data_IF_885298465765
#
_entry.id   IF_885298465765
#
_cell.length_a   1.000
_cell.length_b   1.000
_cell.length_c   1.000
_cell.angle_alpha   90.00
_cell.angle_beta   90.00
_cell.angle_gamma   90.00
#
_symmetry.space_group_name_H-M   'P 1'
#
loop_
_entity.id
_entity.type
_entity.pdbx_description
1 polymer ?
#
# COMPACT_ATOMS: atom_id res chain seq x y z
N UNK A 1 81.50 -14.99 19.92
CA UNK A 1 80.22 -15.58 21.40
C UNK A 1 79.60 -13.90 21.24
N UNK A 2 78.33 -14.44 22.21
CA UNK A 2 77.07 -13.48 21.73
C UNK A 2 76.56 -12.86 20.64
N UNK A 3 75.53 -12.82 20.15
CA UNK A 3 74.15 -13.89 20.66
C UNK A 3 72.74 -12.83 20.06
N UNK A 4 72.37 -14.16 18.80
CA UNK A 4 71.01 -13.61 18.89
C UNK A 4 69.84 -12.75 19.33
N UNK A 5 69.02 -12.02 19.32
CA UNK A 5 67.67 -11.46 19.72
C UNK A 5 67.04 -10.63 18.42
N UNK A 6 65.97 -11.04 17.91
CA UNK A 6 65.01 -10.31 17.24
C UNK A 6 63.94 -9.62 17.95
N UNK A 7 63.42 -8.72 17.59
CA UNK A 7 62.35 -8.03 17.63
C UNK A 7 61.44 -7.67 17.77
N UNK A 8 60.11 -7.94 17.56
CA UNK A 8 58.70 -8.41 16.55
C UNK A 8 58.01 -7.09 16.70
N UNK A 9 57.26 -6.96 15.66
CA UNK A 9 56.06 -5.60 14.64
C UNK A 9 55.23 -5.17 16.17
N UNK A 10 54.50 -3.94 16.14
CA UNK A 10 53.46 -3.56 16.75
C UNK A 10 52.35 -3.03 15.62
N UNK A 11 52.23 -2.73 14.22
CA UNK A 11 51.62 -1.96 13.61
C UNK A 11 49.74 -1.86 14.14
N UNK A 12 49.78 -0.05 14.70
CA UNK A 12 48.75 0.30 15.85
C UNK A 12 47.70 0.12 14.61
N UNK A 13 46.85 -0.68 14.16
CA UNK A 13 45.48 -0.80 13.52
C UNK A 13 44.35 -0.38 14.48
N UNK A 14 44.29 0.92 14.43
CA UNK A 14 43.46 1.62 15.27
C UNK A 14 41.43 1.34 14.96
N UNK A 15 40.75 0.37 15.24
CA UNK A 15 39.60 -0.11 14.72
C UNK A 15 38.48 0.51 15.46
N UNK A 16 38.37 1.77 14.09
CA UNK A 16 37.09 2.87 14.85
C UNK A 16 36.07 2.19 14.81
N UNK A 17 35.44 2.13 16.45
CA UNK A 17 33.93 1.44 16.60
C UNK A 17 33.12 2.87 16.02
N UNK A 18 32.28 2.37 15.18
CA UNK A 18 31.07 3.64 14.80
C UNK A 18 29.70 3.37 15.85
N UNK A 19 29.89 4.62 16.31
CA UNK A 19 29.14 5.12 17.59
C UNK A 19 27.35 5.36 16.92
N UNK A 20 26.67 4.24 17.46
CA UNK A 20 25.73 4.09 17.01
C UNK A 20 24.52 5.46 17.84
N UNK A 21 24.58 6.33 17.06
CA UNK A 21 23.83 7.29 17.39
C UNK A 21 22.20 7.19 17.42
N UNK A 22 21.90 7.22 18.84
CA UNK A 22 20.67 6.94 18.98
C UNK A 22 19.68 8.40 18.50
N UNK A 23 19.30 8.41 17.69
CA UNK A 23 18.29 9.42 17.15
C UNK A 23 17.22 10.04 18.35
N UNK A 24 17.29 10.88 18.86
CA UNK A 24 16.51 11.11 19.45
C UNK A 24 15.66 12.11 19.54
N UNK A 25 13.84 12.17 20.15
CA UNK A 25 13.11 12.74 19.52
C UNK A 25 13.21 14.28 19.31
N UNK A 26 12.89 14.40 17.93
CA UNK A 26 13.07 15.58 17.57
C UNK A 26 11.92 16.74 18.62
N UNK A 27 12.76 17.58 19.08
CA UNK A 27 11.56 18.89 19.46
C UNK A 27 10.23 19.43 19.05
N UNK A 28 9.32 20.38 19.49
CA UNK A 28 8.46 21.40 18.88
C UNK A 28 9.21 22.02 18.17
N UNK A 29 8.89 22.03 16.60
CA UNK A 29 9.15 22.99 15.63
C UNK A 29 10.62 22.52 15.35
N UNK A 30 11.28 21.46 15.42
CA UNK A 30 12.84 21.18 15.30
C UNK A 30 12.53 20.33 14.05
N UNK A 31 14.45 19.79 12.96
CA UNK A 31 14.19 19.41 11.81
C UNK A 31 13.78 18.04 12.14
N UNK A 32 13.42 17.21 11.27
CA UNK A 32 13.36 15.74 11.01
C UNK A 32 13.07 14.85 10.36
N UNK A 33 13.41 15.93 9.07
CA UNK A 33 13.72 15.52 8.07
C UNK A 33 14.49 15.85 6.82
N UNK A 34 14.40 15.77 5.52
CA UNK A 34 15.22 16.18 4.27
C UNK A 34 16.26 15.58 4.21
N UNK A 35 16.62 15.90 2.53
CA UNK A 35 17.69 14.82 1.71
C UNK A 35 18.74 15.52 2.73
N UNK A 36 19.47 14.65 2.85
CA UNK A 36 21.11 15.13 4.09
C UNK A 36 20.63 15.20 5.21
N UNK A 37 19.75 15.08 5.71
CA UNK A 37 19.41 15.17 7.24
C UNK A 37 19.66 13.57 7.94
N UNK A 38 20.36 14.03 8.95
CA UNK A 38 21.41 12.90 9.78
C UNK A 38 20.63 12.78 11.13
N UNK A 39 20.00 13.77 11.46
CA UNK A 39 19.52 13.63 12.90
C UNK A 39 18.17 12.82 13.25
N UNK A 40 17.35 12.74 14.26
CA UNK A 40 16.27 12.23 14.56
C UNK A 40 14.59 12.06 13.68
N UNK A 41 14.28 11.39 13.57
CA UNK A 41 13.29 11.22 12.35
C UNK A 41 11.94 11.32 13.18
N UNK A 42 11.94 10.71 14.16
CA UNK A 42 10.75 11.10 15.21
C UNK A 42 10.46 12.32 15.95
N UNK A 43 9.62 12.90 16.04
CA UNK A 43 8.65 13.83 16.57
C UNK A 43 8.90 13.25 18.32
N UNK A 44 8.67 14.91 19.53
CA UNK A 44 8.30 14.22 20.64
C UNK A 44 6.53 13.83 20.81
N UNK A 45 5.91 13.76 21.48
CA UNK A 45 4.77 12.83 21.44
C UNK A 45 3.82 13.83 21.46
N UNK A 46 2.47 13.84 20.94
CA UNK A 46 1.70 15.08 20.19
C UNK A 46 2.46 16.24 18.85
N UNK A 47 3.42 15.93 18.75
CA UNK A 47 3.96 16.41 17.27
C UNK A 47 4.42 15.53 16.24
N UNK A 48 4.17 15.65 14.32
CA UNK A 48 4.14 15.11 13.56
C UNK A 48 5.59 15.30 12.73
N UNK A 49 6.08 14.73 12.18
CA UNK A 49 7.10 15.10 11.17
C UNK A 49 6.45 15.76 10.00
N UNK A 50 6.35 16.75 9.68
CA UNK A 50 5.73 16.96 8.25
C UNK A 50 6.69 17.53 7.21
N UNK A 51 6.75 16.99 6.24
CA UNK A 51 7.87 17.69 4.87
C UNK A 51 7.55 18.93 4.96
N UNK A 52 8.19 19.78 4.95
CA UNK A 52 7.63 21.31 3.61
C UNK A 52 8.87 21.25 2.36
N UNK A 53 9.51 21.01 2.77
CA UNK A 53 10.33 20.65 0.90
C UNK A 53 11.29 19.51 0.89
N UNK A 54 11.63 19.29 -0.30
CA UNK A 54 12.64 17.44 -0.25
C UNK A 54 13.65 17.96 0.67
N UNK A 55 14.49 19.29 1.34
CA UNK A 55 15.52 18.84 2.29
C UNK A 55 14.94 19.72 3.66
N UNK A 56 13.59 19.30 3.92
CA UNK A 56 13.65 20.07 5.29
C UNK A 56 11.77 19.35 5.55
N UNK A 57 12.07 18.52 6.40
CA UNK A 57 10.54 18.30 7.23
C UNK A 57 10.91 19.03 8.70
N UNK A 58 9.42 19.20 9.22
CA UNK A 58 9.64 19.84 10.42
C UNK A 58 9.01 19.02 11.25
N UNK A 59 8.82 19.57 12.79
CA UNK A 59 7.64 18.53 13.66
C UNK A 59 6.94 19.83 14.27
N UNK A 60 5.65 19.80 13.35
CA UNK A 60 4.60 20.34 13.87
C UNK A 60 3.18 19.71 14.69
N UNK A 61 2.61 20.36 15.46
CA UNK A 61 1.32 19.87 16.06
C UNK A 61 0.36 19.62 15.22
N UNK A 62 -0.12 18.45 15.16
CA UNK A 62 -1.41 18.28 14.85
C UNK A 62 -2.84 18.95 15.52
N UNK A 63 -3.15 19.49 15.46
CA UNK A 63 -4.47 20.12 15.83
C UNK A 63 -5.13 18.96 16.65
N UNK A 64 -4.94 17.67 16.94
CA UNK A 64 -6.18 16.95 17.64
C UNK A 64 -6.04 17.69 19.11
N UNK A 65 -7.29 18.53 18.97
CA UNK A 65 -7.92 19.48 20.23
C UNK A 65 -8.72 18.50 20.92
N UNK A 66 -8.25 16.71 21.15
CA UNK A 66 -9.01 15.95 22.18
C UNK A 66 -9.05 16.44 23.52
N UNK A 67 -9.98 16.87 23.99
CA UNK A 67 -10.78 17.05 25.43
C UNK A 67 -9.61 16.58 26.32
N UNK A 68 -9.27 16.89 27.54
CA UNK A 68 -8.39 16.36 28.54
C UNK A 68 -9.27 15.56 29.74
N UNK A 69 -9.21 14.33 29.84
CA UNK A 69 -9.61 13.71 30.74
C UNK A 69 -8.93 12.74 31.85
N UNK A 70 -8.99 13.50 33.04
CA UNK A 70 -7.59 13.45 33.78
C UNK A 70 -7.94 11.24 34.19
N UNK A 71 -6.40 10.97 34.64
CA UNK A 71 -6.35 9.97 35.37
C UNK A 71 -7.23 9.23 36.50
N UNK A 72 -7.68 8.16 36.61
CA UNK A 72 -7.61 7.25 38.02
C UNK A 72 -7.32 5.99 37.86
N UNK A 73 -6.63 5.65 38.62
CA UNK A 73 -5.75 3.92 39.14
C UNK A 73 -6.71 2.56 38.89
N UNK A 74 -6.12 1.61 38.84
CA UNK A 74 -6.62 0.14 38.45
C UNK A 74 -7.50 -0.06 40.08
N UNK A 75 -8.57 -1.02 39.66
CA UNK A 75 -9.01 -1.52 40.60
C UNK A 75 -9.33 -2.95 40.44
N UNK A 76 -8.87 -3.91 41.32
CA UNK A 76 -9.35 -5.40 41.01
C UNK A 76 -10.81 -5.84 41.53
N UNK A 77 -11.05 -6.99 40.86
CA UNK A 77 -12.07 -7.97 41.80
C UNK A 77 -12.41 -8.89 40.69
N UNK A 78 -12.35 -10.30 41.49
CA UNK A 78 -12.64 -11.40 40.48
C UNK A 78 -13.52 -12.29 40.34
N UNK A 79 -13.90 -12.93 39.21
CA UNK A 79 -14.93 -14.00 39.57
C UNK A 79 -14.67 -15.64 38.62
N UNK A 80 -13.99 -16.76 38.88
CA UNK A 80 -14.18 -17.40 39.02
C UNK A 80 -14.13 -18.62 37.67
N UNK A 81 -13.51 -19.16 37.58
CA UNK A 81 -13.64 -20.22 36.04
C UNK A 81 -14.37 -21.31 35.57
N UNK A 82 -14.99 -21.86 34.34
CA UNK A 82 -15.50 -22.74 34.05
C UNK A 82 -14.57 -23.89 33.22
N UNK A 83 -14.83 -24.68 33.82
CA UNK A 83 -14.25 -26.25 32.44
C UNK A 83 -15.45 -26.71 31.89
N UNK A 84 -15.05 -27.67 30.86
CA UNK A 84 -13.99 -28.49 30.51
C UNK A 84 -14.16 -28.52 28.66
N UNK A 85 -13.26 -28.87 27.94
CA UNK A 85 -12.12 -30.41 27.86
C UNK A 85 -11.57 -30.47 27.16
N UNK A 86 -10.60 -31.00 27.15
CA UNK A 86 -9.86 -31.61 25.50
C UNK A 86 -9.61 -32.81 25.53
N UNK A 87 -9.49 -33.57 24.43
CA UNK A 87 -9.01 -35.13 24.09
C UNK A 87 -8.09 -35.32 23.45
N UNK A 88 -6.82 -36.22 23.29
CA UNK A 88 -6.47 -36.37 22.41
C UNK A 88 -6.23 -37.54 21.79
N UNK A 89 -5.81 -38.22 20.45
CA UNK A 89 -4.83 -39.23 20.28
C UNK A 89 -3.60 -39.14 20.11
N UNK A 90 -2.96 -40.08 20.38
CA UNK A 90 -1.47 -40.72 20.62
C UNK A 90 -1.14 -41.48 19.12
N UNK A 91 0.15 -41.13 18.58
CA UNK A 91 0.36 -41.83 17.03
C UNK A 91 0.47 -43.44 17.21
N UNK A 92 0.77 -44.10 16.63
CA UNK A 92 0.97 -45.31 16.06
C UNK A 92 1.24 -45.81 14.80
N UNK A 93 2.83 -46.36 14.00
CA UNK A 93 2.99 -46.66 13.00
C UNK A 93 2.96 -48.04 11.80
N UNK A 94 3.50 -47.84 11.12
CA UNK A 94 4.08 -48.76 10.47
C UNK A 94 4.05 -49.52 8.65
N UNK A 95 4.78 -49.34 7.75
CA UNK A 95 5.08 -49.83 6.09
C UNK A 95 3.77 -50.02 5.74
N UNK A 96 3.68 -49.89 4.58
CA UNK A 96 4.98 -49.92 3.00
C UNK A 96 4.68 -51.26 2.39
N UNK A 97 3.76 -51.57 1.07
CA UNK A 97 4.51 -52.32 0.21
C UNK A 97 4.12 -52.58 -0.91
N UNK A 98 3.77 -52.13 -2.57
CA UNK A 98 3.76 -52.71 -3.80
C UNK A 98 2.74 -53.45 -3.93
N UNK A 99 1.88 -53.12 -4.96
CA UNK A 99 1.67 -53.49 -6.38
C UNK A 99 1.15 -53.06 -7.45
N UNK A 100 1.87 -52.74 -9.09
CA UNK A 100 1.08 -52.61 -10.28
C UNK A 100 0.45 -53.54 -10.59
N UNK A 101 0.18 -53.70 -11.81
CA UNK A 101 -1.28 -52.46 -12.59
C UNK A 101 -2.77 -52.85 -13.13
N UNK A 102 -3.57 -52.22 -13.19
CA UNK A 102 -4.69 -52.24 -14.61
C UNK A 102 -5.29 -51.02 -14.80
N UNK A 103 -5.39 -50.70 -16.31
CA UNK A 103 -6.01 -49.51 -16.66
C UNK A 103 -7.36 -49.57 -16.40
N UNK A 104 -8.10 -48.44 -15.69
CA UNK A 104 -9.34 -47.90 -16.66
C UNK A 104 -9.35 -46.25 -16.32
N UNK A 105 -10.25 -46.32 -17.63
CA UNK A 105 -10.43 -44.93 -17.87
C UNK A 105 -11.50 -44.04 -17.08
N UNK A 106 -11.34 -42.45 -16.72
CA UNK A 106 -11.76 -41.42 -17.09
C UNK A 106 -11.42 -40.26 -16.29
N UNK A 107 -11.48 -39.20 -16.68
CA UNK A 107 -11.58 -37.94 -15.90
C UNK A 107 -11.53 -37.58 -14.73
N UNK A 108 -10.35 -37.06 -14.29
CA UNK A 108 -9.50 -35.67 -13.24
C UNK A 108 -10.60 -35.01 -13.48
N UNK A 109 -11.11 -34.75 -12.33
CA UNK A 109 -11.79 -33.83 -11.38
C UNK A 109 -10.70 -32.46 -11.79
N UNK A 110 -11.17 -31.75 -13.20
CA UNK A 110 -10.26 -30.14 -12.59
C UNK A 110 -11.24 -29.61 -11.86
N UNK A 111 -10.65 -28.73 -11.25
CA UNK A 111 -11.57 -27.62 -10.64
C UNK A 111 -11.84 -26.28 -11.62
N UNK A 112 -13.08 -25.72 -12.01
CA UNK A 112 -13.39 -24.79 -13.19
C UNK A 112 -12.70 -23.71 -12.55
N UNK A 113 -11.28 -22.93 -13.85
CA UNK A 113 -10.85 -22.24 -13.79
C UNK A 113 -11.87 -21.28 -14.26
N UNK A 114 -12.56 -20.35 -13.48
CA UNK A 114 -13.33 -19.06 -13.72
C UNK A 114 -12.65 -18.06 -13.84
N UNK A 115 -12.17 -17.52 -15.11
CA UNK A 115 -11.09 -16.56 -15.96
C UNK A 115 -12.10 -15.12 -15.26
N UNK A 116 -12.84 -14.77 -13.81
CA UNK A 116 -13.01 -13.57 -13.51
C UNK A 116 -12.49 -13.08 -12.02
N UNK A 117 -11.42 -12.02 -12.13
CA UNK A 117 -11.28 -11.78 -11.06
C UNK A 117 -11.84 -11.01 -10.23
N UNK A 118 -11.01 -10.95 -8.92
CA UNK A 118 -11.85 -9.95 -7.76
C UNK A 118 -12.26 -8.99 -8.30
N UNK A 119 -13.70 -8.54 -7.66
CA UNK A 119 -14.59 -7.42 -7.99
C UNK A 119 -14.86 -7.14 -7.01
N UNK A 120 -14.52 -5.91 -6.64
CA UNK A 120 -14.96 -4.32 -5.77
C UNK A 120 -16.04 -3.72 -6.19
N UNK A 121 -17.05 -2.78 -5.70
CA UNK A 121 -17.31 -1.43 -5.53
C UNK A 121 -15.80 -0.28 -5.29
N UNK A 122 -16.48 0.27 -6.81
CA UNK A 122 -14.85 1.29 -6.83
C UNK A 122 -15.69 2.74 -6.70
N UNK A 123 -15.15 3.22 -6.30
CA UNK A 123 -15.09 5.07 -6.74
C UNK A 123 -13.88 5.36 -7.93
N UNK A 124 -14.32 5.86 -8.49
CA UNK A 124 -12.99 6.01 -9.44
C UNK A 124 -12.92 8.32 -9.37
N UNK A 125 -11.98 8.94 -9.71
CA UNK A 125 -11.59 10.19 -9.31
C UNK A 125 -10.05 10.00 -10.48
N UNK A 126 -9.70 11.30 -10.22
CA UNK A 126 -9.14 11.46 -11.39
C UNK A 126 -7.63 12.53 -10.55
N UNK A 127 -6.42 12.23 -11.06
CA UNK A 127 -4.61 13.64 -10.43
C UNK A 127 -4.42 13.21 -11.67
N UNK A 128 -2.92 14.21 -11.10
CA UNK A 128 -2.36 14.92 -12.30
C UNK A 128 -2.27 15.97 -12.99
N UNK A 129 -1.84 16.38 -14.06
CA UNK A 129 -1.66 17.96 -14.63
C UNK A 129 -3.17 18.47 -14.86
N UNK A 130 -3.36 19.75 -14.14
CA UNK A 130 -4.94 20.28 -14.32
C UNK A 130 -5.62 20.40 -12.90
N UNK A 131 -5.43 18.62 -12.10
CA UNK A 131 -5.79 19.07 -10.88
C UNK A 131 -5.22 20.29 -9.71
N UNK A 132 -5.99 20.64 -9.08
CA UNK A 132 -5.87 21.52 -7.98
C UNK A 132 -5.67 20.79 -6.90
N UNK A 133 -5.85 19.92 -6.44
CA UNK A 133 -6.10 18.70 -5.00
C UNK A 133 -4.92 17.89 -4.97
N UNK A 134 -4.99 16.97 -6.05
CA UNK A 134 -4.17 15.91 -6.22
C UNK A 134 -2.41 16.43 -6.21
N UNK A 135 -1.56 15.31 -6.79
CA UNK A 135 -0.31 16.00 -6.85
C UNK A 135 -0.31 16.21 -8.54
N UNK A 136 0.47 17.20 -9.10
CA UNK A 136 0.71 17.54 -10.24
C UNK A 136 0.64 16.86 -11.10
N UNK A 137 1.73 15.59 -11.50
CA UNK A 137 1.93 14.38 -11.91
C UNK A 137 1.72 13.34 -11.49
N UNK A 138 1.19 12.47 -12.22
CA UNK A 138 0.76 10.99 -11.91
C UNK A 138 1.04 10.10 -12.91
N UNK A 139 1.86 10.87 -13.89
CA UNK A 139 2.48 9.65 -15.23
C UNK A 139 4.80 9.82 -15.03
N UNK A 140 4.65 9.31 -13.59
CA UNK A 140 5.94 9.16 -13.29
C UNK A 140 6.87 8.54 -12.62
N UNK A 141 8.13 8.42 -13.28
CA UNK A 141 9.32 7.34 -12.36
C UNK A 141 8.75 7.04 -10.61
N UNK A 142 8.43 8.58 -10.54
CA UNK A 142 8.57 8.75 -8.74
C UNK A 142 7.10 8.57 -7.90
N UNK A 143 6.36 7.75 -9.45
CA UNK A 143 5.17 6.90 -8.57
C UNK A 143 5.35 5.75 -7.98
N UNK A 144 4.66 4.99 -7.27
CA UNK A 144 5.21 4.72 -5.66
C UNK A 144 5.69 3.07 -6.15
N UNK A 145 4.97 2.88 -7.44
CA UNK A 145 5.53 1.62 -8.18
C UNK A 145 6.84 1.55 -8.79
N UNK A 146 7.51 2.97 -9.33
CA UNK A 146 9.07 3.26 -9.81
C UNK A 146 8.77 2.79 -11.42
N UNK A 147 7.39 3.24 -12.01
CA UNK A 147 7.23 3.09 -13.50
C UNK A 147 6.02 3.70 -13.52
N UNK A 148 6.18 4.45 -14.72
CA UNK A 148 4.98 5.06 -15.40
C UNK A 148 5.00 4.51 -16.76
N UNK A 149 3.60 4.84 -17.16
CA UNK A 149 2.82 4.02 -18.88
C UNK A 149 2.60 5.19 -19.87
N UNK A 150 3.45 4.62 -21.02
CA UNK A 150 3.43 5.47 -22.52
C UNK A 150 4.00 4.75 -23.56
N UNK A 151 2.77 4.73 -24.84
CA UNK A 151 1.57 4.58 -23.89
C UNK A 151 0.47 3.72 -22.97
N UNK A 152 -0.47 3.86 -22.54
CA UNK A 152 -1.41 3.16 -21.82
C UNK A 152 -1.85 3.80 -20.23
N UNK A 153 -2.49 3.12 -19.74
CA UNK A 153 -4.03 3.76 -18.74
C UNK A 153 -3.05 3.51 -17.39
N UNK A 154 -2.98 4.31 -16.90
CA UNK A 154 -2.56 4.48 -15.64
C UNK A 154 -3.48 4.82 -14.08
N UNK A 155 -2.97 4.15 -13.17
CA UNK A 155 -4.02 4.64 -11.95
C UNK A 155 -2.96 4.77 -10.79
N UNK A 156 -3.57 5.75 -9.45
CA UNK A 156 -3.55 4.94 -8.24
C UNK A 156 -4.40 4.25 -7.58
N UNK A 157 -3.85 3.30 -6.78
CA UNK A 157 -5.27 2.40 -6.13
C UNK A 157 -5.34 2.73 -4.61
N UNK A 158 -6.42 3.03 -4.26
CA UNK A 158 -6.02 2.92 -2.50
C UNK A 158 -5.39 1.95 -1.55
N UNK A 159 -4.95 2.23 -0.41
CA UNK A 159 -4.16 1.76 0.49
C UNK A 159 -4.98 0.41 0.65
N UNK A 160 -5.40 0.31 0.99
CA UNK A 160 -5.88 -1.36 1.27
C UNK A 160 -6.37 -2.35 0.13
N UNK A 161 -5.88 -1.91 -1.34
CA UNK A 161 -5.41 -2.62 -2.57
C UNK A 161 -4.11 -2.64 -2.66
N UNK A 162 -3.29 -1.33 -2.17
CA UNK A 162 -1.97 -1.10 -2.72
C UNK A 162 -1.42 -2.02 -1.90
N UNK A 163 -1.67 -1.89 -0.77
CA UNK A 163 -0.87 -3.37 0.25
C UNK A 163 0.05 -2.63 0.81
N UNK A 164 1.00 -1.66 1.00
CA UNK A 164 1.96 -0.69 1.84
C UNK A 164 1.22 0.43 1.90
N UNK A 165 1.71 1.15 2.89
CA UNK A 165 1.78 3.06 3.08
C UNK A 165 2.70 3.75 2.28
N UNK A 166 2.68 5.21 2.75
CA UNK A 166 3.62 5.85 1.68
C UNK A 166 4.99 5.33 2.61
N UNK A 167 6.18 5.21 1.58
CA UNK A 167 7.45 6.10 1.48
C UNK A 167 7.90 4.35 1.66
N UNK A 168 7.09 3.06 1.36
CA UNK A 168 7.35 1.68 1.80
C UNK A 168 8.07 1.22 0.29
N UNK A 169 7.82 2.06 -0.96
CA UNK A 169 7.72 1.78 -2.03
C UNK A 169 7.11 1.09 -3.04
N UNK A 170 7.07 -0.20 -3.94
CA UNK A 170 6.24 -0.72 -4.53
C UNK A 170 5.48 -1.52 -3.70
N UNK A 171 3.98 -1.78 -3.87
CA UNK A 171 3.32 -2.08 -3.32
C UNK A 171 2.55 -3.36 -3.96
N UNK A 172 2.58 -4.72 -3.78
CA UNK A 172 2.10 -6.14 -4.88
C UNK A 172 0.93 -5.73 -5.39
N UNK A 173 0.38 -4.47 -5.58
CA UNK A 173 -0.34 -4.36 -6.39
C UNK A 173 -0.12 -3.61 -7.69
N UNK A 174 1.34 -3.28 -7.77
CA UNK A 174 2.19 -2.35 -8.43
C UNK A 174 2.49 -3.52 -9.88
N UNK A 175 2.30 -2.94 -10.50
CA UNK A 175 1.49 -3.52 -12.21
C UNK A 175 0.49 -4.54 -12.40
N UNK A 176 -0.45 -4.54 -11.52
CA UNK A 176 -1.47 -5.17 -11.81
C UNK A 176 -3.14 -4.81 -12.56
N UNK A 177 -3.33 -5.20 -13.65
CA UNK A 177 -3.82 -4.87 -14.22
C UNK A 177 -5.90 -4.40 -13.98
N UNK A 178 -6.65 -3.28 -14.16
CA UNK A 178 -7.79 -3.42 -13.45
C UNK A 178 -8.94 -2.91 -14.97
N UNK A 179 -10.14 -3.58 -14.32
CA UNK A 179 -11.03 -2.96 -15.43
C UNK A 179 -12.01 -2.95 -14.85
N UNK A 180 -12.32 -0.90 -15.12
CA UNK A 180 -12.98 0.39 -14.14
C UNK A 180 -14.22 0.37 -15.01
N UNK A 181 -15.22 0.00 -14.92
CA UNK A 181 -16.78 0.57 -15.24
C UNK A 181 -17.18 1.49 -14.40
N UNK A 182 -17.76 2.70 -14.72
CA UNK A 182 -18.45 3.57 -14.52
C UNK A 182 -19.89 3.64 -14.32
N UNK A 183 -20.50 3.73 -13.63
CA UNK A 183 -22.07 3.76 -13.10
C UNK A 183 -22.57 5.12 -12.90
N UNK A 184 -22.23 5.77 -11.97
CA UNK A 184 -23.13 6.59 -11.28
C UNK A 184 -21.88 7.67 -11.02
N UNK A 185 -22.56 8.94 -11.04
CA UNK A 185 -21.53 10.26 -10.30
C UNK A 185 -21.95 10.04 -8.54
N UNK A 186 -21.01 10.99 -8.00
CA UNK A 186 -20.90 10.96 -6.48
C UNK A 186 -22.26 11.52 -5.89
N UNK A 187 -23.45 11.87 -6.50
CA UNK A 187 -25.01 12.27 -6.08
C UNK A 187 -26.00 10.94 -6.71
N UNK A 188 -25.47 9.65 -7.28
CA UNK A 188 -26.29 9.00 -7.80
C UNK A 188 -27.44 9.07 -9.12
N UNK A 189 -26.57 9.96 -9.53
CA UNK A 189 -27.00 10.18 -11.39
C UNK A 189 -26.14 9.15 -11.89
N UNK A 190 -26.79 9.05 -13.00
CA UNK A 190 -26.33 7.77 -14.38
C UNK A 190 -25.37 8.66 -14.89
N UNK A 191 -24.35 8.34 -15.22
CA UNK A 191 -22.97 8.95 -15.98
C UNK A 191 -23.42 8.79 -17.41
N UNK A 192 -23.35 9.51 -18.11
CA UNK A 192 -23.68 9.82 -19.43
C UNK A 192 -23.13 8.54 -20.51
N UNK A 193 -21.92 8.54 -20.17
CA UNK A 193 -21.15 6.72 -20.28
C UNK A 193 -21.36 5.73 -19.50
N UNK A 194 -22.23 5.65 -18.77
CA UNK A 194 -22.20 4.38 -17.99
C UNK A 194 -22.15 3.20 -18.91
N UNK A 195 -21.51 2.29 -17.68
CA UNK A 195 -21.18 1.13 -18.38
C UNK A 195 -20.27 0.89 -19.59
N UNK A 196 -19.99 1.98 -20.21
CA UNK A 196 -18.54 2.08 -20.79
C UNK A 196 -17.45 1.12 -19.85
N UNK A 197 -15.93 0.68 -20.32
CA UNK A 197 -14.91 0.52 -19.60
C UNK A 197 -13.83 0.69 -19.88
N UNK A 198 -12.51 1.20 -18.81
CA UNK A 198 -11.22 0.85 -19.62
C UNK A 198 -10.37 -0.22 -18.81
N UNK A 199 -9.26 -0.12 -19.16
CA UNK A 199 -8.76 -1.10 -18.35
C UNK A 199 -7.60 -0.23 -17.74
N UNK A 200 -7.06 -0.18 -16.64
CA UNK A 200 -5.92 0.50 -16.21
C UNK A 200 -4.67 -0.15 -15.58
N UNK A 201 -3.07 0.07 -15.46
CA UNK A 201 -2.49 -0.83 -14.36
C UNK A 201 -1.80 0.39 -13.54
N UNK A 202 -1.94 -0.23 -12.53
CA UNK A 202 -1.77 0.34 -10.73
C UNK A 202 -0.24 0.90 -11.20
N UNK A 203 0.35 2.05 -11.17
CA UNK A 203 1.35 2.40 -11.19
C UNK A 203 1.81 3.17 -9.70
N UNK A 204 0.65 3.58 -9.01
CA UNK A 204 0.94 4.12 -7.91
C UNK A 204 0.22 4.07 -6.22
N UNK A 205 0.41 4.78 -5.02
CA UNK A 205 -0.38 4.70 -4.42
C UNK A 205 -1.34 5.85 -4.02
N UNK A 206 -2.43 5.47 -3.68
CA UNK A 206 -3.38 6.83 -2.96
C UNK A 206 -3.27 6.04 -1.65
N UNK A 207 -2.84 6.83 -0.93
CA UNK A 207 -2.25 7.18 0.39
C UNK A 207 -4.52 7.10 1.37
N UNK A 208 -3.79 5.96 2.20
CA UNK A 208 -5.28 6.38 3.21
C UNK A 208 -5.30 8.01 4.55
N UNK A 209 -4.03 8.38 4.48
CA UNK A 209 -3.76 8.83 5.70
C UNK A 209 -3.77 10.55 4.81
N UNK A 210 -4.92 11.85 5.15
CA UNK A 210 -5.45 12.77 4.57
C UNK A 210 -6.63 12.69 3.53
N UNK A 211 -6.13 10.88 2.97
CA UNK A 211 -7.97 10.74 2.06
C UNK A 211 -8.35 9.88 2.00
N UNK A 212 -9.56 10.58 2.49
CA UNK A 212 -10.98 9.54 2.59
C UNK A 212 -11.15 8.64 1.63
N UNK A 213 -11.36 8.86 0.71
CA UNK A 213 -11.51 8.01 -0.83
C UNK A 213 -10.62 6.84 -0.55
N UNK A 214 -9.58 6.99 -0.20
CA UNK A 214 -8.92 5.78 0.21
C UNK A 214 -8.28 4.68 1.10
N UNK A 215 -9.21 5.58 2.54
CA UNK A 215 -8.88 5.10 3.69
C UNK A 215 -9.67 4.20 4.35
N UNK A 216 -10.05 3.16 2.82
CA UNK A 216 -11.00 2.23 3.28
C UNK A 216 -10.58 1.07 4.50
N UNK A 217 -10.99 0.83 5.37
CA UNK A 217 -10.75 -0.74 6.31
C UNK A 217 -10.83 -2.12 5.54
N UNK A 218 -9.31 -2.37 5.34
CA UNK A 218 -9.63 -3.44 4.31
C UNK A 218 -10.57 -3.73 3.04
N UNK A 219 -10.81 -4.47 2.29
CA UNK A 219 -11.30 -5.14 1.42
C UNK A 219 -12.55 -4.84 1.35
N UNK A 220 -13.37 -5.34 3.01
CA UNK A 220 -14.37 -5.08 3.32
C UNK A 220 -15.47 -3.76 4.00
N UNK A 221 -14.34 -2.93 4.28
CA UNK A 221 -14.77 -1.95 4.59
C UNK A 221 -15.50 -0.95 3.62
N UNK A 222 -15.65 0.26 3.59
CA UNK A 222 -16.13 1.37 2.34
C UNK A 222 -15.93 2.78 2.80
N UNK A 223 -15.39 3.66 2.03
CA UNK A 223 -15.29 5.24 1.97
C UNK A 223 -16.72 5.33 1.85
N UNK A 224 -16.82 7.29 2.75
CA UNK A 224 -17.93 8.10 2.26
C UNK A 224 -18.78 7.65 1.05
N UNK A 225 -18.66 7.36 0.23
CA UNK A 225 -19.33 6.82 -1.46
C UNK A 225 -19.93 5.53 -1.56
N UNK A 226 -19.59 4.74 -0.33
CA UNK A 226 -19.88 3.13 -0.35
C UNK A 226 -19.26 2.04 -1.15
N UNK A 227 -17.71 2.92 -1.44
CA UNK A 227 -16.96 1.71 -2.30
C UNK A 227 -15.78 1.19 -1.55
N UNK A 228 -15.43 0.11 -1.65
CA UNK A 228 -14.45 -0.85 -1.35
C UNK A 228 -13.06 -0.79 -1.67
N UNK A 229 -12.84 0.31 -2.61
CA UNK A 229 -11.62 0.41 -3.33
C UNK A 229 -11.65 2.11 -3.71
N UNK A 230 -10.99 2.32 -4.03
CA UNK A 230 -10.92 3.75 -5.09
C UNK A 230 -9.81 3.35 -6.27
N UNK A 231 -9.87 4.15 -7.10
CA UNK A 231 -8.82 4.17 -8.76
C UNK A 231 -8.82 5.80 -8.43
N UNK A 232 -7.75 6.69 -8.26
CA UNK A 232 -7.38 7.65 -8.85
C UNK A 232 -6.60 7.41 -10.58
N UNK A 233 -7.46 7.93 -11.51
CA UNK A 233 -7.38 7.70 -12.83
C UNK A 233 -5.93 8.27 -12.87
N UNK A 234 -4.63 8.46 -13.90
CA UNK A 234 -3.83 9.41 -14.18
C UNK A 234 -4.13 10.11 -15.23
N UNK A 235 -4.41 11.32 -15.09
CA UNK A 235 -4.54 12.50 -16.44
C UNK A 235 -4.00 12.62 -17.16
N UNK A 236 -2.44 12.80 -17.24
CA UNK A 236 -1.09 12.55 -17.98
C UNK A 236 -0.89 11.03 -19.08
N UNK A 237 -1.59 10.03 -18.12
CA UNK A 237 -1.86 9.05 -19.45
C UNK A 237 -2.81 8.43 -19.92
N UNK A 238 -3.97 9.68 -20.45
CA UNK A 238 -5.13 9.69 -20.84
C UNK A 238 -5.96 9.06 -19.98
N UNK A 239 -6.10 8.57 -18.71
CA UNK A 239 -7.36 7.83 -18.04
C UNK A 239 -8.17 8.25 -17.82
N UNK A 240 -8.41 9.01 -17.25
CA UNK A 240 -9.43 10.31 -16.55
C UNK A 240 -10.12 10.90 -18.02
N UNK A 241 -9.46 10.80 -18.91
CA UNK A 241 -10.19 11.23 -20.49
C UNK A 241 -11.33 9.98 -21.08
N UNK A 242 -10.31 9.30 -21.04
CA UNK A 242 -10.77 7.76 -21.63
C UNK A 242 -11.91 7.35 -20.88
N UNK A 243 -12.24 7.26 -19.54
CA UNK A 243 -13.01 6.85 -18.40
C UNK A 243 -14.58 8.24 -18.35
N UNK A 244 -13.74 9.42 -17.92
CA UNK A 244 -15.20 10.61 -17.61
C UNK A 244 -15.65 11.18 -18.75
N UNK A 245 -14.60 11.23 -20.43
CA UNK A 245 -14.69 12.12 -21.46
C UNK A 245 -15.37 12.78 -21.15
N UNK A 246 -16.10 13.91 -22.31
CA UNK A 246 -16.71 15.07 -21.52
C UNK A 246 -18.05 15.19 -20.31
N UNK A 247 -18.53 14.23 -19.90
CA UNK A 247 -19.33 14.18 -17.96
C UNK A 247 -19.11 15.52 -17.75
N UNK A 248 -18.01 16.04 -17.01
CA UNK A 248 -17.73 16.85 -16.11
C UNK A 248 -17.54 16.28 -14.97
N UNK A 249 -17.78 15.22 -14.93
CA UNK A 249 -18.03 14.32 -13.82
C UNK A 249 -16.59 14.14 -13.09
N UNK A 250 -16.10 14.87 -11.47
CA UNK A 250 -14.79 14.01 -10.80
C UNK A 250 -14.98 13.25 -10.06
N UNK A 251 -15.81 12.49 -9.78
CA UNK A 251 -16.27 11.50 -9.40
C UNK A 251 -17.00 10.25 -9.46
N UNK A 252 -16.49 9.24 -10.27
CA UNK A 252 -17.84 8.17 -10.26
C UNK A 252 -17.51 7.01 -9.19
N UNK A 253 -18.76 6.15 -9.14
CA UNK A 253 -18.88 4.78 -8.46
C UNK A 253 -19.68 3.84 -9.94
N UNK A 254 -19.08 3.10 -9.39
CA UNK A 254 -19.51 1.64 -9.74
C UNK A 254 -18.65 0.04 -9.65
N UNK A 255 -18.15 -0.46 -10.64
CA UNK A 255 -16.92 -1.43 -10.12
C UNK A 255 -15.57 -1.19 -10.28
N UNK A 256 -14.73 -2.36 -10.06
CA UNK A 256 -13.19 -2.22 -10.23
C UNK A 256 -13.47 -3.99 -10.43
N UNK A 257 -12.79 -4.69 -11.15
CA UNK A 257 -12.74 -5.97 -11.34
C UNK A 257 -10.85 -6.43 -12.14
N UNK A 258 -10.53 -6.37 -11.43
CA UNK A 258 -9.08 -7.55 -11.23
C UNK A 258 -9.08 -8.21 -12.51
N UNK A 259 -7.93 -7.57 -13.80
CA UNK A 259 -7.89 -8.71 -15.08
C UNK A 259 -6.29 -9.00 -15.39
N UNK A 260 -6.09 -9.64 -15.80
CA UNK A 260 -5.13 -10.66 -16.48
C UNK A 260 -4.48 -9.14 -17.44
N UNK A 261 -3.25 -8.86 -17.62
CA UNK A 261 -2.64 -7.64 -18.31
C UNK A 261 -2.95 -7.78 -19.53
N UNK A 262 -3.03 -9.01 -20.52
CA UNK A 262 -2.99 -8.97 -21.90
C UNK A 262 -4.67 -8.38 -22.65
N UNK A 263 -5.60 -8.17 -21.23
CA UNK A 263 -6.84 -6.99 -21.59
C UNK A 263 -6.26 -5.40 -21.16
N UNK A 264 -4.85 -5.05 -20.61
CA UNK A 264 -4.25 -3.56 -20.86
C UNK A 264 -3.20 -3.54 -22.13
N UNK A 265 -3.71 -2.43 -22.46
CA UNK A 265 -2.48 -1.78 -23.83
C UNK A 265 -1.98 -0.69 -23.48
N UNK A 266 -0.51 -0.73 -23.93
CA UNK A 266 0.64 0.14 -23.57
C UNK A 266 1.98 -0.51 -23.45
N UNK A 267 2.99 0.51 -22.53
CA UNK A 267 3.84 0.40 -22.55
C UNK A 267 4.56 0.60 -21.38
N UNK A 268 4.96 -0.07 -20.35
CA UNK A 268 5.62 0.11 -18.95
C UNK A 268 7.01 0.72 -19.20
N UNK A 269 7.21 2.25 -18.49
CA UNK A 269 8.82 2.41 -18.41
C UNK A 269 9.23 2.86 -17.17
N UNK A 270 10.72 2.77 -16.81
CA UNK A 270 11.56 2.92 -15.77
C UNK A 270 12.26 3.75 -15.78
#
# INVERSE_FOLDING_TARGET
MYKSTGLLLFTLAAMACPSASIAAAQGPYAQCGGIGWTGGTTCQSGWTCMVQNPYYSQCLQTSNTAPAVSSSAPVSTATKPVSVSSAAPKPTTTASAVVKPVSTSTKTSASPASSGGLTYKASMTHYGSGDTFGSPNCNTNTAACGFYTYPGFSAAVSQNVFGVGPGAGAGPACGTCWKLVGETDSSGNKLSNAGTSIVVMVNNLCPADGNPLCAQNGLSGTNQYGANVNFDLCSDSGAQAAFFGSSGVGLALGSATQVDCSQWSGTVVH
#
